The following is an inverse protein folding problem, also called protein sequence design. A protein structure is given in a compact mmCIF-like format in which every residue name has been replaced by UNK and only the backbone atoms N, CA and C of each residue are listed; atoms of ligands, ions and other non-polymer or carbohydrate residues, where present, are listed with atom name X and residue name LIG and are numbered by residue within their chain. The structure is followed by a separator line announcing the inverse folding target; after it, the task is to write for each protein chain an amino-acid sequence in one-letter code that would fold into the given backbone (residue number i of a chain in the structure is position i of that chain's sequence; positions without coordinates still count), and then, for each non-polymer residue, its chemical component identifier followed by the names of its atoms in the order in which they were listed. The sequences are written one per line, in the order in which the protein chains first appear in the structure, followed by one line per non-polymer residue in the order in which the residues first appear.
data_IF_972513441140
#
_entry.id   IF_972513441140
#
_cell.length_a   1.000
_cell.length_b   1.000
_cell.length_c   1.000
_cell.angle_alpha   90.00
_cell.angle_beta   90.00
_cell.angle_gamma   90.00
#
_symmetry.space_group_name_H-M   'P 1'
#
loop_
_entity.id
_entity.type
_entity.pdbx_description
1 polymer ?
#
# COMPACT_ATOMS: atom_id res chain seq x y z
N UNK A 1 -5.70 19.53 -12.68
CA UNK A 1 -6.98 18.65 -12.41
C UNK A 1 -6.79 18.21 -10.39
N UNK A 2 -5.41 18.95 -9.76
CA UNK A 2 -5.40 18.84 -8.96
C UNK A 2 -4.67 17.53 -7.91
N UNK A 3 -4.55 17.21 -8.65
CA UNK A 3 -3.96 15.58 -8.04
C UNK A 3 -2.60 15.53 -7.74
N UNK A 4 -2.49 15.12 -6.27
CA UNK A 4 -1.51 15.35 -5.56
C UNK A 4 -0.48 14.00 -5.70
N UNK A 5 -0.70 12.75 -6.48
CA UNK A 5 0.10 11.48 -6.72
C UNK A 5 -0.98 10.22 -7.50
N UNK A 6 -0.40 9.35 -7.81
CA UNK A 6 -1.11 8.55 -7.97
C UNK A 6 -0.53 7.02 -7.41
N UNK A 7 -1.20 5.44 -7.43
CA UNK A 7 -0.95 4.36 -7.10
C UNK A 7 -1.44 3.20 -8.57
N UNK A 8 -0.27 3.09 -9.11
CA UNK A 8 0.19 2.75 -10.32
C UNK A 8 0.48 0.82 -9.56
N UNK A 9 -0.07 0.05 -10.74
CA UNK A 9 0.26 -1.27 -10.79
C UNK A 9 -0.67 -1.81 -9.68
N UNK A 10 -1.95 -1.14 -9.01
CA UNK A 10 -2.24 -1.71 -8.11
C UNK A 10 -3.53 -2.45 -8.59
N UNK A 11 -4.91 -2.88 -8.26
CA UNK A 11 -6.22 -3.62 -8.82
C UNK A 11 -6.57 -2.91 -9.95
N UNK A 12 -6.98 -1.71 -9.65
CA UNK A 12 -7.52 -1.14 -10.95
C UNK A 12 -6.38 -0.58 -11.84
N UNK A 13 -5.11 -0.63 -11.65
CA UNK A 13 -3.96 -0.96 -12.96
C UNK A 13 -3.80 -1.93 -13.04
N UNK A 14 -4.74 -3.26 -13.07
CA UNK A 14 -4.20 -4.27 -13.35
C UNK A 14 -3.23 -5.14 -13.15
N UNK A 15 -2.58 -4.57 -12.30
CA UNK A 15 -0.91 -4.96 -12.20
C UNK A 15 -0.74 -6.30 -11.73
N UNK A 16 -1.68 -7.49 -11.39
CA UNK A 16 -1.17 -8.97 -11.54
C UNK A 16 -1.35 -9.62 -12.58
N UNK A 17 -1.66 -8.85 -13.68
CA UNK A 17 -2.35 -8.99 -14.97
C UNK A 17 -1.07 -8.77 -16.00
N UNK A 18 -0.34 -8.18 -15.08
CA UNK A 18 1.33 -7.85 -16.36
C UNK A 18 2.72 -8.74 -15.88
N UNK A 19 3.09 -8.58 -16.48
CA UNK A 19 4.69 -9.32 -16.12
C UNK A 19 5.80 -8.39 -15.84
N UNK A 20 6.71 -8.79 -14.21
CA UNK A 20 7.44 -8.08 -13.96
C UNK A 20 7.90 -7.20 -14.11
N UNK A 21 8.69 -7.46 -15.53
CA UNK A 21 9.23 -6.39 -16.64
C UNK A 21 7.86 -5.26 -17.36
N UNK A 22 6.93 -5.23 -17.27
CA UNK A 22 5.85 -4.65 -18.06
C UNK A 22 5.43 -3.73 -16.58
N UNK A 23 5.27 -3.83 -15.64
CA UNK A 23 5.50 -3.54 -14.27
C UNK A 23 6.71 -2.50 -13.84
N UNK A 24 7.88 -3.45 -14.32
CA UNK A 24 9.27 -2.20 -14.40
C UNK A 24 8.61 -0.80 -15.27
N UNK A 25 8.53 -1.37 -16.27
CA UNK A 25 8.15 0.00 -17.62
C UNK A 25 7.05 0.62 -17.62
N UNK A 26 6.47 0.17 -16.78
CA UNK A 26 5.09 1.35 -16.24
C UNK A 26 5.40 2.28 -15.36
N UNK A 27 6.28 1.77 -14.37
CA UNK A 27 7.08 2.70 -13.02
C UNK A 27 8.20 3.50 -13.77
N UNK A 28 8.91 3.11 -14.11
CA UNK A 28 10.16 3.85 -15.03
C UNK A 28 9.49 4.74 -15.67
N UNK A 29 8.06 4.38 -16.80
CA UNK A 29 7.17 5.98 -17.38
C UNK A 29 6.80 6.83 -16.38
N UNK A 30 6.04 6.43 -15.37
CA UNK A 30 5.00 7.21 -14.72
C UNK A 30 6.18 8.18 -13.70
N UNK A 31 7.18 7.55 -13.37
CA UNK A 31 8.07 8.45 -12.70
C UNK A 31 8.72 9.58 -13.55
N UNK A 32 9.29 9.10 -15.02
CA UNK A 32 9.98 10.19 -15.76
C UNK A 32 9.11 11.18 -16.49
N UNK A 33 8.04 11.22 -16.07
CA UNK A 33 6.57 12.08 -16.88
C UNK A 33 5.94 12.53 -15.65
N UNK A 34 6.17 12.20 -14.15
CA UNK A 34 5.38 13.06 -13.24
C UNK A 34 6.41 14.22 -13.51
N UNK A 35 5.54 15.14 -12.77
CA UNK A 35 5.51 16.48 -12.70
C UNK A 35 6.37 16.72 -11.31
N UNK A 36 7.17 17.68 -11.16
CA UNK A 36 7.84 17.87 -9.16
C UNK A 36 6.91 18.18 -8.83
N UNK A 37 7.09 17.25 -7.59
CA UNK A 37 6.29 16.79 -6.32
C UNK A 37 5.19 15.95 -6.20
N UNK A 38 5.33 15.42 -7.63
CA UNK A 38 4.07 14.41 -8.02
C UNK A 38 4.40 13.18 -7.50
N UNK A 39 3.58 12.68 -6.01
CA UNK A 39 3.82 11.15 -5.83
C UNK A 39 3.81 10.13 -6.57
N UNK A 40 4.70 9.15 -7.04
CA UNK A 40 4.49 7.46 -7.63
C UNK A 40 4.34 6.77 -6.65
N UNK A 41 3.34 5.89 -6.05
CA UNK A 41 3.20 5.17 -5.43
C UNK A 41 3.18 3.63 -6.27
N UNK A 42 3.95 2.58 -6.25
CA UNK A 42 4.30 1.64 -7.26
C UNK A 42 3.73 0.50 -6.13
N UNK A 43 2.77 -0.17 -6.70
CA UNK A 43 2.01 -1.51 -6.11
C UNK A 43 3.81 -2.72 -6.90
N UNK A 44 4.30 -3.08 -5.49
CA UNK A 44 4.76 -4.09 -5.79
C UNK A 44 4.44 -5.52 -5.31
N UNK A 45 3.39 -5.73 -4.95
CA UNK A 45 3.16 -7.11 -4.49
C UNK A 45 2.82 -8.11 -5.61
N UNK A 46 3.11 -9.45 -5.35
CA UNK A 46 3.16 -10.65 -5.97
C UNK A 46 3.07 -11.47 -4.92
N UNK A 47 2.23 -12.97 -5.67
CA UNK A 47 2.97 -14.35 -5.11
C UNK A 47 3.81 -14.64 -4.88
N UNK A 48 4.98 -14.09 -5.46
CA UNK A 48 6.19 -14.45 -5.21
C UNK A 48 6.92 -13.22 -4.58
N UNK A 49 7.11 -13.57 -2.79
CA UNK A 49 7.50 -12.63 -2.44
C UNK A 49 9.58 -12.09 -2.95
N UNK A 50 9.98 -13.09 -3.93
CA UNK A 50 11.19 -12.20 -3.91
C UNK A 50 10.95 -11.46 -5.82
N UNK A 51 10.05 -11.82 -6.25
CA UNK A 51 9.67 -10.84 -7.29
C UNK A 51 8.86 -10.12 -6.54
N UNK A 52 8.22 -9.83 -5.69
CA UNK A 52 7.65 -8.53 -4.78
C UNK A 52 9.08 -7.40 -4.39
N UNK A 53 9.96 -8.34 -3.92
CA UNK A 53 11.30 -7.52 -3.54
C UNK A 53 12.17 -6.61 -4.53
N UNK A 54 12.32 -7.89 -5.25
CA UNK A 54 13.02 -7.50 -6.61
C UNK A 54 12.30 -5.77 -7.63
N UNK A 55 10.82 -5.87 -7.29
CA UNK A 55 10.16 -4.62 -7.69
C UNK A 55 10.23 -3.50 -6.68
N UNK A 56 10.18 -3.83 -5.82
CA UNK A 56 10.46 -2.76 -4.34
C UNK A 56 11.97 -2.30 -4.71
N UNK A 57 12.86 -2.78 -4.70
CA UNK A 57 14.75 -2.56 -5.19
C UNK A 57 14.61 -1.56 -6.70
N UNK A 58 13.57 -2.26 -7.63
CA UNK A 58 13.21 -1.23 -8.96
C UNK A 58 12.51 0.17 -9.07
N UNK A 59 12.12 -0.18 -7.71
CA UNK A 59 10.89 1.09 -7.53
C UNK A 59 11.85 2.71 -6.91
N UNK A 60 12.97 2.05 -6.11
CA UNK A 60 13.69 2.76 -4.97
C UNK A 60 14.96 3.27 -6.45
N UNK A 61 15.18 2.41 -7.30
CA UNK A 61 16.14 2.70 -7.74
C UNK A 61 15.71 3.68 -9.27
N UNK A 62 14.63 3.82 -9.60
CA UNK A 62 13.62 4.57 -10.19
C UNK A 62 13.61 5.92 -9.79
N UNK A 63 13.85 6.12 -8.25
CA UNK A 63 13.17 7.12 -7.93
C UNK A 63 11.43 7.51 -7.60
N UNK A 64 10.94 6.36 -7.48
CA UNK A 64 9.56 6.53 -6.95
C UNK A 64 9.58 7.22 -5.64
N UNK A 65 8.24 7.75 -5.24
CA UNK A 65 8.23 8.42 -4.15
C UNK A 65 7.73 7.36 -2.74
N UNK A 66 7.02 6.17 -3.38
CA UNK A 66 6.72 5.08 -2.29
C UNK A 66 6.41 3.77 -3.09
N UNK A 67 6.16 2.88 -1.78
CA UNK A 67 5.99 1.22 -2.56
C UNK A 67 4.69 0.87 -1.72
N UNK A 68 3.48 0.18 -2.50
CA UNK A 68 2.64 -0.73 -1.72
C UNK A 68 2.52 -2.12 -2.05
N UNK A 69 1.86 -2.76 -1.44
CA UNK A 69 1.68 -3.84 -1.59
C UNK A 69 0.18 -4.23 -0.77
N UNK A 70 -0.40 -5.54 -1.67
CA UNK A 70 -1.37 -6.21 -0.97
C UNK A 70 -1.10 -7.31 -0.70
N UNK A 71 -1.67 -8.15 0.47
CA UNK A 71 -2.04 -9.63 0.89
C UNK A 71 -1.77 -10.69 -0.75
N UNK A 72 -0.65 -11.41 -1.13
CA UNK A 72 -1.48 -11.94 -2.78
C UNK A 72 -2.23 -12.70 -1.90
N UNK A 73 -3.30 -12.78 -3.24
CA UNK A 73 -4.48 -13.62 -3.25
C UNK A 73 -3.79 -15.51 -3.61
N UNK A 74 -2.93 -15.62 -3.60
CA UNK A 74 -2.52 -17.30 -3.34
C UNK A 74 -0.90 -16.71 -2.84
N UNK A 75 -0.56 -18.17 -1.41
CA UNK A 75 -1.67 -18.63 -1.11
C UNK A 75 -1.62 -17.56 -0.01
N UNK A 76 -3.24 -17.75 0.69
CA UNK A 76 -3.77 -16.92 1.16
C UNK A 76 -2.65 -16.52 2.79
N UNK A 77 -2.71 -15.34 3.07
CA UNK A 77 -2.15 -15.05 4.48
C UNK A 77 -3.51 -15.26 5.37
N UNK A 78 -3.19 -15.76 6.38
CA UNK A 78 -4.74 -15.82 7.64
C UNK A 78 -3.85 -15.37 9.02
N UNK A 79 -2.79 -14.97 8.84
CA UNK A 79 -2.14 -14.78 10.11
C UNK A 79 -1.39 -13.31 10.67
N UNK A 80 -1.77 -12.06 11.29
CA UNK A 80 -1.16 -10.91 11.64
C UNK A 80 0.37 -11.51 11.33
N UNK A 81 1.07 -12.48 11.81
CA UNK A 81 2.58 -12.65 12.09
C UNK A 81 3.08 -12.52 10.67
N UNK A 82 2.16 -13.69 9.77
CA UNK A 82 2.70 -13.90 8.64
C UNK A 82 2.83 -12.73 7.45
N UNK A 83 1.96 -11.94 7.83
CA UNK A 83 1.16 -10.60 6.85
C UNK A 83 2.80 -9.86 7.35
N UNK A 84 2.84 -9.68 8.32
CA UNK A 84 4.12 -9.02 8.81
C UNK A 84 5.09 -9.26 8.47
N UNK A 85 5.59 -10.80 7.92
CA UNK A 85 7.04 -11.55 7.68
C UNK A 85 6.88 -11.10 6.26
N UNK A 86 6.12 -10.78 5.10
CA UNK A 86 5.67 -10.99 3.85
C UNK A 86 6.04 -9.00 3.80
N UNK A 87 5.27 -8.34 4.36
CA UNK A 87 5.86 -7.06 4.72
C UNK A 87 7.30 -6.66 4.87
N UNK A 88 7.71 -6.83 6.04
CA UNK A 88 9.03 -6.89 6.34
C UNK A 88 10.48 -7.48 5.12
N UNK A 89 9.95 -8.43 4.68
CA UNK A 89 10.56 -9.14 3.31
C UNK A 89 10.63 -8.23 1.89
N UNK A 90 9.31 -7.52 1.56
CA UNK A 90 9.41 -6.53 0.81
C UNK A 90 10.09 -5.28 1.24
N UNK A 91 9.48 -4.57 2.07
CA UNK A 91 9.88 -3.19 2.72
C UNK A 91 11.58 -3.08 2.52
N UNK A 92 12.05 -4.36 2.97
CA UNK A 92 13.59 -4.59 2.84
C UNK A 92 14.20 -4.22 1.62
N UNK A 93 13.13 -4.51 0.35
CA UNK A 93 13.87 -4.10 -0.96
C UNK A 93 14.04 -2.88 -0.85
N UNK A 94 13.46 -1.84 -0.51
CA UNK A 94 13.32 -0.38 -1.03
C UNK A 94 13.01 0.28 0.96
N UNK A 95 13.79 0.35 1.45
CA UNK A 95 14.07 0.87 2.99
C UNK A 95 14.17 2.41 3.00
N UNK A 96 14.35 2.86 2.08
CA UNK A 96 14.43 4.51 1.83
C UNK A 96 12.88 5.04 1.87
N UNK A 97 12.19 4.23 0.71
CA UNK A 97 10.93 4.32 0.32
C UNK A 97 9.69 4.40 1.57
N UNK A 98 8.44 4.98 1.64
CA UNK A 98 7.30 5.14 2.22
C UNK A 98 6.85 3.84 2.28
N UNK A 99 6.48 2.35 3.28
CA UNK A 99 5.56 1.07 2.81
C UNK A 99 4.35 1.46 3.02
N UNK A 100 2.84 1.60 2.28
CA UNK A 100 1.63 1.44 2.00
C UNK A 100 1.36 0.36 2.12
N UNK A 101 0.89 -0.37 3.01
CA UNK A 101 -0.04 -2.00 3.57
C UNK A 101 -1.17 -1.63 2.31
N UNK A 102 -1.44 -2.49 1.41
CA UNK A 102 -2.58 -2.19 0.77
C UNK A 102 -3.93 -2.97 1.28
N UNK A 103 -5.17 -2.57 2.21
CA UNK A 103 -5.85 -3.50 2.66
C UNK A 103 -6.86 -3.37 1.72
N UNK A 104 -7.12 -4.78 1.39
CA UNK A 104 -8.63 -4.90 0.47
C UNK A 104 -8.46 -6.77 0.07
N UNK A 105 -9.59 -7.05 1.16
CA UNK A 105 -9.77 -7.92 1.51
C UNK A 105 -11.06 -8.67 0.80
N UNK A 106 -11.68 -8.21 -0.16
CA UNK A 106 -12.35 -8.69 -1.14
C UNK A 106 -11.78 -9.29 -2.06
N UNK A 107 -10.73 -8.77 -2.73
CA UNK A 107 -9.68 -9.42 -3.83
C UNK A 107 -9.03 -10.10 -3.14
N UNK A 108 -8.26 -10.45 -1.94
CA UNK A 108 -7.39 -11.13 -1.73
C UNK A 108 -7.89 -12.30 -0.51
N UNK A 109 -9.03 -12.04 0.16
CA UNK A 109 -9.68 -12.80 1.50
C UNK A 109 -8.28 -12.79 2.36
N UNK A 110 -7.46 -11.44 2.67
CA UNK A 110 -7.10 -11.73 4.10
C UNK A 110 -7.68 -10.47 4.76
N UNK A 111 -8.87 -10.82 5.39
CA UNK A 111 -9.82 -10.10 6.75
C UNK A 111 -9.02 -10.39 8.02
N UNK A 112 -7.97 -9.46 7.80
CA UNK A 112 -7.42 -9.72 9.31
C UNK A 112 -7.43 -7.78 9.72
N UNK A 113 -7.46 -8.12 11.05
CA UNK A 113 -8.09 -6.61 11.79
C UNK A 113 -6.66 -5.56 11.64
N UNK A 114 -6.82 -4.69 11.47
CA UNK A 114 -5.60 -3.74 10.77
C UNK A 114 -4.88 -3.44 11.82
N UNK A 115 -5.43 -3.06 12.72
CA UNK A 115 -5.47 -2.35 14.28
C UNK A 115 -4.47 -3.34 14.33
N UNK A 116 -4.48 -4.65 14.73
CA UNK A 116 -3.31 -5.42 15.14
C UNK A 116 -2.37 -5.68 14.29
N UNK A 117 -2.31 -5.39 12.92
CA UNK A 117 -1.17 -5.09 12.08
C UNK A 117 -0.32 -4.16 12.58
N UNK A 118 -0.85 -2.67 12.52
CA UNK A 118 0.14 -1.55 13.33
C UNK A 118 0.50 -1.94 14.65
N UNK A 119 0.10 -2.94 15.21
CA UNK A 119 0.57 -2.84 16.57
C UNK A 119 1.59 -3.95 16.39
N UNK A 120 1.33 -4.66 15.53
CA UNK A 120 2.62 -5.70 15.06
C UNK A 120 3.60 -5.28 14.49
N UNK A 121 3.49 -4.10 13.63
CA UNK A 121 4.70 -3.98 12.54
C UNK A 121 5.57 -2.27 13.34
N UNK A 122 4.61 -1.58 14.15
CA UNK A 122 5.48 -0.50 14.60
C UNK A 122 6.45 -0.97 15.17
N UNK A 123 7.62 -0.59 14.21
CA UNK A 123 8.76 -0.51 15.22
C UNK A 123 9.74 -1.75 14.22
N UNK A 124 9.14 -2.44 13.50
CA UNK A 124 9.88 -3.54 13.01
C UNK A 124 10.36 -3.44 11.72
N UNK A 125 9.29 -2.23 10.96
CA UNK A 125 9.52 -1.79 10.09
C UNK A 125 9.46 -0.86 9.65
N UNK A 126 10.89 -0.14 9.50
CA UNK A 126 11.52 0.89 9.86
C UNK A 126 10.71 2.18 8.80
N UNK A 127 10.01 1.95 7.87
CA UNK A 127 9.96 2.70 7.24
C UNK A 127 8.54 2.45 6.49
N UNK A 128 7.56 1.54 7.42
CA UNK A 128 6.21 1.57 7.18
C UNK A 128 5.44 2.60 7.37
N UNK A 129 4.70 3.35 6.32
CA UNK A 129 4.18 4.51 6.52
C UNK A 129 2.77 4.50 6.68
N UNK A 130 1.96 3.77 6.74
CA UNK A 130 0.43 3.09 6.76
C UNK A 130 0.10 2.76 6.00
N UNK A 131 -1.46 3.08 6.19
CA UNK A 131 -2.51 1.56 5.35
C UNK A 131 -2.92 2.49 4.20
N UNK A 132 -3.38 1.76 2.60
CA UNK A 132 -4.12 1.94 1.57
C UNK A 132 -5.65 1.44 2.28
N UNK A 133 -6.10 1.90 2.39
CA UNK A 133 -7.52 1.12 3.37
C UNK A 133 -8.86 1.43 2.18
N UNK A 134 -9.30 -0.21 1.70
CA UNK A 134 -10.02 -0.16 0.65
C UNK A 134 -11.01 -1.33 1.57
N UNK A 135 -11.98 -0.79 2.33
CA UNK A 135 -12.30 -1.88 2.86
C UNK A 135 -14.05 -1.22 3.62
N UNK A 136 -14.37 -1.79 4.01
CA UNK A 136 -16.58 -0.60 4.20
C UNK A 136 -16.04 -0.88 5.87
N UNK A 137 -15.62 -1.56 6.48
CA UNK A 137 -14.99 -0.80 7.80
C UNK A 137 -14.97 0.31 8.34
N UNK A 138 -15.79 1.68 8.59
CA UNK A 138 -15.44 3.05 9.03
C UNK A 138 -15.10 2.65 10.34
N UNK A 139 -15.47 1.52 11.31
CA UNK A 139 -14.68 1.08 12.80
C UNK A 139 -13.85 1.17 12.66
N UNK A 140 -13.07 0.22 12.21
CA UNK A 140 -12.33 -0.16 12.29
C UNK A 140 -11.02 1.09 11.44
N UNK A 141 -11.36 1.71 10.27
CA UNK A 141 -10.72 2.03 9.78
C UNK A 141 -10.32 3.83 10.87
N UNK A 142 -11.16 3.54 11.47
CA UNK A 142 -11.25 4.92 12.58
C UNK A 142 -10.38 4.71 14.08
N UNK A 143 -10.74 3.22 14.16
CA UNK A 143 -9.64 2.44 15.28
C UNK A 143 -7.90 2.87 14.26
N UNK A 144 -7.65 2.40 13.04
CA UNK A 144 -6.12 2.64 12.82
C UNK A 144 -6.02 4.53 12.94
N UNK A 145 -7.19 5.04 12.04
CA UNK A 145 -6.84 6.46 11.90
C UNK A 145 -6.19 7.21 13.28
N UNK A 146 -6.73 6.31 14.86
CA UNK A 146 -6.57 7.26 16.04
C UNK A 146 -4.82 6.19 16.46
N UNK A 147 -4.89 5.35 15.95
CA UNK A 147 -3.82 4.51 16.66
C UNK A 147 -2.51 5.78 16.72
N UNK A 148 -2.08 5.25 18.60
CA UNK A 148 -0.97 6.39 18.72
C UNK A 148 -0.97 7.33 18.18
N UNK A 149 -2.01 8.45 18.37
CA UNK A 149 -2.00 9.44 18.32
C UNK A 149 -2.07 9.77 16.40
N UNK A 150 -2.87 9.28 15.64
CA UNK A 150 -2.14 9.16 14.19
C UNK A 150 -0.85 9.18 13.63
N UNK A 151 -0.37 8.40 13.78
CA UNK A 151 1.47 8.14 14.17
C UNK A 151 1.52 7.50 12.64
N UNK A 152 0.62 6.65 12.10
CA UNK A 152 0.41 6.19 10.85
C UNK A 152 -0.69 6.61 9.75
N UNK A 153 0.24 6.80 8.18
CA UNK A 153 -0.95 7.62 7.32
C UNK A 153 -2.32 6.47 6.83
N UNK A 154 -3.41 7.29 6.71
CA UNK A 154 -4.06 6.32 6.49
C UNK A 154 -4.95 6.84 4.82
N UNK A 155 -4.67 6.18 3.96
CA UNK A 155 -4.96 6.57 2.58
C UNK A 155 -6.52 5.63 2.46
N UNK A 156 -7.29 6.71 2.46
CA UNK A 156 -9.05 6.15 1.86
C UNK A 156 -9.03 5.18 0.52
N UNK A 157 -9.28 4.18 0.49
CA UNK A 157 -9.26 3.39 -1.38
C UNK A 157 -10.51 3.46 -1.31
N UNK A 158 -11.80 3.42 -1.28
CA UNK A 158 -12.91 3.30 -1.32
C UNK A 158 -13.74 4.24 -1.39
N UNK A 159 -14.35 4.78 -2.92
CA UNK A 159 -14.77 6.51 -2.60
C UNK A 159 -15.96 6.59 -2.75
N UNK A 160 -16.97 4.86 -2.54
CA UNK A 160 -18.58 5.15 -1.58
C UNK A 160 -18.38 5.31 -0.44
N UNK A 161 -17.15 5.54 0.39
CA UNK A 161 -17.24 5.60 1.54
C UNK A 161 -16.18 6.95 1.94
N UNK A 162 -16.13 7.97 0.73
CA UNK A 162 -15.07 9.15 1.27
C UNK A 162 -15.84 10.22 2.19
N UNK A 163 -16.69 10.12 2.08
CA UNK A 163 -17.72 11.16 2.69
C UNK A 163 -17.87 10.70 4.52
N UNK A 164 -18.17 9.59 4.94
CA UNK A 164 -18.42 9.03 6.59
C UNK A 164 -16.49 9.19 6.71
N UNK A 165 -15.91 8.77 5.80
CA UNK A 165 -14.21 9.07 6.04
C UNK A 165 -14.15 10.58 6.46
N UNK A 166 -14.29 11.38 5.76
CA UNK A 166 -13.74 13.23 6.24
C UNK A 166 -14.44 13.47 7.35
N UNK A 167 -15.61 13.26 7.47
CA UNK A 167 -16.63 13.47 8.24
C UNK A 167 -16.09 12.95 10.03
N UNK A 168 -15.16 12.18 9.97
CA UNK A 168 -14.56 11.45 11.22
C UNK A 168 -12.85 12.03 11.26
N UNK A 169 -12.96 13.22 10.43
CA UNK A 169 -11.79 14.11 10.39
C UNK A 169 -10.57 13.00 9.62
N UNK A 170 -10.49 11.61 8.84
CA UNK A 170 -9.73 10.67 7.97
C UNK A 170 -9.33 11.81 6.94
N UNK A 171 -8.56 10.62 6.12
CA UNK A 171 -8.11 10.42 5.46
C UNK A 171 -6.90 12.21 4.66
N UNK A 172 -5.96 12.10 5.07
CA UNK A 172 -4.92 12.73 4.43
C UNK A 172 -4.93 13.37 2.85
N UNK A 173 -5.48 11.83 2.07
CA UNK A 173 -5.79 11.30 0.92
C UNK A 173 -6.73 10.22 0.36
N UNK A 174 -7.29 10.66 -0.28
CA UNK A 174 -8.30 9.24 -1.14
C UNK A 174 -7.31 8.89 -2.25
N UNK A 175 -7.54 7.37 -2.65
CA UNK A 175 -7.01 7.04 -3.78
C UNK A 175 -7.92 5.45 -4.18
N UNK A 176 -8.86 6.36 -4.90
CA UNK A 176 -10.07 5.17 -5.53
C UNK A 176 -9.59 4.76 -6.63
#
# INVERSE_FOLDING_TARGET
NGLQGVFINGSSGEGYMLTEEERMRLAERWVSVAPEGFKVIVHVGSCCVKASRMLAEHAQKIGAWGIGAMAPPFPKIGRIEELVKYIEEIAAGAPELPFYYYHIPAFNGAFLPMVKLLEAIDGRVPNFAGIKYTFESMYEYNQCRLYKNGKFDMLHGQDETILPCLAMGGAQGGIG
#
